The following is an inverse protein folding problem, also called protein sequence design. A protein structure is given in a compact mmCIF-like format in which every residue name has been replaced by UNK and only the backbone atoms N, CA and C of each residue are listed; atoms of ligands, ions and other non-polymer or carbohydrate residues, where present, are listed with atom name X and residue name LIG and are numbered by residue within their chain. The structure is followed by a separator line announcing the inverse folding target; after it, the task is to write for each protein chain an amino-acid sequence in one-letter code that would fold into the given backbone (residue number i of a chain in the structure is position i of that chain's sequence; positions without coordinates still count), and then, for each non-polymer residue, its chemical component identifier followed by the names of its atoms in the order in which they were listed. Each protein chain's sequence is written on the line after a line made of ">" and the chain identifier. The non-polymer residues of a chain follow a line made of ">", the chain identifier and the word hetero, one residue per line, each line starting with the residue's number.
data_IF_802236867041
#
_entry.id   IF_802236867041
#
_cell.length_a   1.000
_cell.length_b   1.000
_cell.length_c   1.000
_cell.angle_alpha   90.00
_cell.angle_beta   90.00
_cell.angle_gamma   90.00
#
_symmetry.space_group_name_H-M   'P 1'
#
loop_
_entity.id
_entity.type
_entity.pdbx_description
1 polymer ?
#
# COMPACT_ATOMS: atom_id res chain seq x y z
N UNK A 1 6.36 -4.06 8.32
CA UNK A 1 7.19 -5.14 7.80
C UNK A 1 7.02 -4.42 6.02
N UNK A 2 8.51 -4.95 5.58
CA UNK A 2 8.42 -4.16 4.41
C UNK A 2 9.72 -4.63 2.93
N UNK A 3 8.82 -5.39 1.92
CA UNK A 3 10.07 -6.51 1.44
C UNK A 3 10.88 -5.60 0.54
N UNK A 4 11.97 -6.20 -0.07
CA UNK A 4 13.10 -5.64 -1.03
C UNK A 4 12.24 -5.40 -2.51
N UNK A 5 12.31 -5.09 -3.22
CA UNK A 5 11.92 -4.47 -4.35
C UNK A 5 12.25 -5.55 -6.48
N UNK A 6 13.21 -6.45 -5.40
CA UNK A 6 13.96 -7.02 -6.69
C UNK A 6 13.42 -8.57 -6.99
N UNK A 7 11.93 -8.67 -6.62
CA UNK A 7 11.44 -9.55 -7.49
C UNK A 7 10.58 -9.59 -8.32
N UNK A 8 9.49 -10.40 -9.14
CA UNK A 8 9.16 -10.47 -9.91
C UNK A 8 8.14 -11.34 -9.65
N UNK A 9 6.24 -11.13 -9.85
CA UNK A 9 5.58 -12.02 -9.58
C UNK A 9 5.25 -13.84 -10.17
N UNK A 10 5.78 -13.03 -11.95
CA UNK A 10 6.13 -14.20 -12.81
C UNK A 10 7.29 -15.39 -11.93
N UNK A 11 7.59 -15.19 -11.15
CA UNK A 11 8.28 -16.16 -10.28
C UNK A 11 7.98 -16.64 -9.09
N UNK A 12 6.79 -16.00 -9.14
CA UNK A 12 5.36 -17.32 -7.63
C UNK A 12 4.66 -18.04 -8.28
N UNK A 13 4.01 -18.98 -7.42
CA UNK A 13 3.60 -20.32 -8.26
C UNK A 13 2.05 -19.62 -8.84
N UNK A 14 1.42 -18.28 -8.30
CA UNK A 14 0.30 -17.94 -8.83
C UNK A 14 0.01 -17.00 -9.84
N UNK A 15 1.65 -16.11 -10.15
CA UNK A 15 1.28 -15.89 -11.60
C UNK A 15 1.18 -14.50 -11.48
N UNK A 16 0.16 -13.94 -10.29
CA UNK A 16 -0.17 -12.57 -9.94
C UNK A 16 0.48 -12.14 -8.81
N UNK A 17 0.30 -10.73 -8.73
CA UNK A 17 0.63 -9.96 -7.56
C UNK A 17 -0.46 -10.89 -6.55
N UNK A 18 0.51 -10.93 -5.55
CA UNK A 18 -0.25 -11.19 -4.12
C UNK A 18 -0.81 -9.89 -3.59
N UNK A 19 -2.31 -10.49 -2.93
CA UNK A 19 -3.13 -8.84 -3.11
C UNK A 19 -3.64 -8.57 -1.23
N UNK A 20 -4.12 -7.78 -0.78
CA UNK A 20 -4.48 -7.47 0.39
C UNK A 20 -4.56 -8.30 1.12
N UNK A 21 -5.75 -9.46 0.64
CA UNK A 21 -6.46 -10.59 1.29
C UNK A 21 -5.06 -12.09 1.14
N UNK A 22 -4.37 -12.41 0.55
CA UNK A 22 -3.43 -13.22 0.78
C UNK A 22 -2.50 -12.42 1.46
N UNK A 23 -2.13 -11.24 1.57
CA UNK A 23 -1.34 -10.67 2.64
C UNK A 23 -1.80 -10.86 4.06
N UNK A 24 -3.36 -10.51 4.44
CA UNK A 24 -3.94 -11.15 5.73
C UNK A 24 -4.01 -12.50 5.90
N UNK A 25 -4.19 -13.43 5.31
CA UNK A 25 -3.63 -14.66 5.71
C UNK A 25 -2.33 -15.01 6.46
N UNK A 26 -1.74 -14.41 5.76
CA UNK A 26 0.22 -14.60 6.54
C UNK A 26 0.40 -13.54 7.74
N UNK A 27 -0.05 -12.49 7.78
CA UNK A 27 0.16 -11.09 8.47
C UNK A 27 -1.60 -10.32 8.88
N UNK A 28 -1.99 -11.16 9.56
CA UNK A 28 -3.32 -10.45 10.19
C UNK A 28 -3.15 -8.91 10.57
N UNK A 29 -1.98 -9.04 11.52
CA UNK A 29 -1.77 -8.27 12.76
C UNK A 29 -0.71 -7.30 12.71
N UNK A 30 -0.26 -7.69 11.83
CA UNK A 30 1.80 -6.38 11.43
C UNK A 30 1.04 -5.89 9.95
N UNK A 31 1.40 -4.82 10.11
CA UNK A 31 1.78 -3.90 8.60
C UNK A 31 2.39 -4.74 7.55
N UNK A 32 2.10 -4.81 6.53
CA UNK A 32 3.16 -5.06 5.55
C UNK A 32 2.88 -4.25 3.98
N UNK A 33 4.10 -4.02 3.99
CA UNK A 33 4.11 -3.41 2.27
C UNK A 33 4.85 -4.44 1.25
N UNK A 34 4.08 -5.09 0.30
CA UNK A 34 5.15 -5.31 -0.47
C UNK A 34 4.96 -5.04 -1.33
N UNK A 35 7.11 -4.13 -1.86
CA UNK A 35 7.19 -3.60 -2.96
C UNK A 35 7.69 -4.38 -4.19
N UNK A 36 6.62 -3.72 -5.34
CA UNK A 36 6.80 -4.30 -6.70
C UNK A 36 7.76 -3.48 -7.80
N UNK A 37 8.60 -3.60 -8.19
CA UNK A 37 9.74 -2.46 -8.63
C UNK A 37 9.52 -0.83 -7.91
N UNK A 38 9.48 0.48 -8.58
CA UNK A 38 9.33 1.51 -7.88
C UNK A 38 8.12 2.66 -7.86
N UNK A 39 7.25 1.62 -8.62
CA UNK A 39 5.54 2.28 -8.93
C UNK A 39 4.78 1.42 -8.19
N UNK A 40 4.78 0.64 -7.66
CA UNK A 40 3.69 -0.14 -7.44
C UNK A 40 3.79 -0.83 -5.99
N UNK A 41 3.42 -0.99 -5.19
CA UNK A 41 3.32 -1.59 -3.71
C UNK A 41 1.46 -2.50 -3.36
N UNK A 42 1.68 -3.35 -2.11
CA UNK A 42 0.69 -4.01 -2.35
C UNK A 42 0.96 -3.93 -0.23
N UNK A 43 -0.55 -3.62 0.33
CA UNK A 43 -0.58 -3.48 1.43
C UNK A 43 -1.54 -4.41 1.98
N UNK A 44 -1.59 -5.04 3.17
CA UNK A 44 -2.39 -5.97 3.94
C UNK A 44 -2.70 -4.67 4.31
N UNK A 45 -4.51 -5.64 5.37
CA UNK A 45 -5.31 -4.27 6.18
C UNK A 45 -4.59 -3.61 7.56
N UNK A 46 -3.81 -4.21 8.24
CA UNK A 46 -2.97 -3.67 8.85
C UNK A 46 -2.30 -2.33 8.50
N UNK A 47 -1.73 -2.98 7.56
CA UNK A 47 -0.86 -1.10 6.72
C UNK A 47 -1.91 -0.02 6.27
N UNK A 48 -3.03 -0.49 5.68
CA UNK A 48 -3.96 0.22 5.05
C UNK A 48 -4.53 1.28 6.20
N UNK A 49 -4.72 0.54 7.57
CA UNK A 49 -5.34 1.53 8.56
C UNK A 49 -3.90 2.08 8.97
N UNK A 50 -2.46 1.84 9.15
CA UNK A 50 -1.64 2.55 9.66
C UNK A 50 -1.25 3.70 9.05
N UNK A 51 -1.87 3.76 7.49
CA UNK A 51 -1.92 4.88 6.46
C UNK A 51 -3.00 5.57 6.93
N UNK A 52 -4.20 5.34 7.41
CA UNK A 52 -5.80 5.62 6.90
C UNK A 52 -6.13 5.61 5.99
N UNK A 53 -6.14 4.79 4.83
CA UNK A 53 -6.13 4.71 3.32
C UNK A 53 -7.26 3.95 3.09
N UNK A 54 -8.36 4.30 2.79
CA UNK A 54 -9.98 3.82 2.79
C UNK A 54 -10.60 4.05 1.54
N UNK A 55 -11.32 3.34 1.21
CA UNK A 55 -12.17 3.46 -0.30
C UNK A 55 -12.82 5.04 -0.51
N UNK A 56 -12.11 6.03 0.82
CA UNK A 56 -12.95 7.45 0.19
C UNK A 56 -11.61 8.30 0.15
N UNK A 57 -10.41 7.56 0.86
CA UNK A 57 -8.97 8.17 0.42
C UNK A 57 -8.92 9.03 -0.59
N UNK A 58 -8.37 10.21 -0.48
CA UNK A 58 -8.12 11.69 -2.09
C UNK A 58 -7.43 10.74 -2.61
N UNK A 59 -7.05 10.55 -4.16
CA UNK A 59 -5.78 10.26 -4.66
C UNK A 59 -4.98 11.45 -5.05
N UNK A 60 -3.67 11.16 -4.68
CA UNK A 60 -2.90 12.11 -5.97
C UNK A 60 -3.06 11.54 -7.28
N UNK A 61 -2.81 13.36 -8.14
CA UNK A 61 -3.17 13.23 -9.18
C UNK A 61 -1.93 12.04 -9.98
N UNK A 62 -2.80 11.24 -10.85
CA UNK A 62 -2.05 9.82 -11.69
C UNK A 62 -1.72 8.72 -10.88
N UNK A 63 -2.13 9.13 -9.45
CA UNK A 63 -2.19 7.52 -8.46
C UNK A 63 -3.74 6.96 -8.54
N UNK A 64 -3.47 5.95 -8.39
CA UNK A 64 -4.41 4.51 -8.54
C UNK A 64 -4.41 3.86 -7.58
N UNK A 65 -5.60 3.34 -6.69
CA UNK A 65 -6.18 2.11 -5.68
C UNK A 65 -6.73 1.06 -6.35
N UNK A 66 -6.61 0.20 -6.83
CA UNK A 66 -7.93 -0.63 -7.13
C UNK A 66 -8.33 -1.32 -6.56
N UNK A 67 -9.90 -1.74 -6.65
CA UNK A 67 -10.50 -2.86 -5.98
C UNK A 67 -10.29 -3.96 -6.27
N UNK A 68 -11.18 -4.56 -5.28
CA UNK A 68 -11.83 -5.91 -5.29
C UNK A 68 -13.73 -6.07 -6.43
N UNK A 69 -13.92 -6.82 -7.22
CA UNK A 69 -15.27 -7.31 -7.60
C UNK A 69 -16.25 -6.60 -6.02
N UNK A 70 -16.05 -7.45 -5.27
CA UNK A 70 -16.90 -6.40 -4.05
C UNK A 70 -16.74 -5.39 -3.79
N UNK A 71 -15.86 -4.59 -4.07
CA UNK A 71 -15.83 -2.90 -3.79
C UNK A 71 -14.65 -2.79 -3.04
N UNK A 72 -14.02 -3.71 -2.51
CA UNK A 72 -13.43 -3.25 -1.56
C UNK A 72 -11.74 -3.15 -1.76
N UNK A 73 -10.98 -2.37 -1.19
CA UNK A 73 -9.36 -1.67 -1.83
C UNK A 73 -8.84 -3.38 -1.44
N UNK A 74 -8.66 -3.79 -2.86
CA UNK A 74 -7.04 -4.73 -2.91
C UNK A 74 -5.86 -4.46 -2.50
N UNK A 75 -5.71 -3.22 -1.87
CA UNK A 75 -4.32 -3.14 -1.22
C UNK A 75 -2.93 -2.51 -1.60
N UNK A 76 -3.95 -2.74 -3.48
CA UNK A 76 -2.70 -2.34 -4.79
C UNK A 76 -2.85 -1.15 -4.84
N UNK A 77 -1.71 -0.24 -4.41
CA UNK A 77 -1.15 1.30 -4.90
C UNK A 77 -0.70 1.04 -5.75
N UNK A 78 -0.51 2.34 -7.11
CA UNK A 78 0.09 2.28 -8.26
C UNK A 78 0.73 4.06 -8.52
N UNK A 79 1.58 3.74 -9.11
CA UNK A 79 2.34 5.10 -9.55
C UNK A 79 1.96 6.49 -8.53
N UNK A 80 1.47 7.50 -8.59
CA UNK A 80 1.54 8.30 -7.49
C UNK A 80 0.61 8.27 -6.11
N UNK A 81 -0.11 7.39 -6.19
CA UNK A 81 -0.44 6.51 -5.32
C UNK A 81 0.14 5.86 -3.82
N UNK A 82 1.62 6.20 -4.17
CA UNK A 82 2.99 5.27 -2.94
C UNK A 82 2.95 6.21 -2.66
N UNK A 83 2.85 7.63 -2.77
CA UNK A 83 2.96 8.64 -1.76
C UNK A 83 1.74 9.05 -0.46
N UNK A 84 0.64 8.25 -0.52
CA UNK A 84 0.29 7.63 0.58
C UNK A 84 1.35 7.18 1.91
N UNK A 85 1.83 6.68 1.28
CA UNK A 85 2.77 5.90 2.05
C UNK A 85 3.99 6.61 2.51
N UNK A 86 3.71 7.21 3.30
CA UNK A 86 5.46 7.79 4.09
C UNK A 86 6.39 6.51 4.07
N UNK A 87 7.52 7.12 3.30
CA UNK A 87 8.42 6.22 3.43
C UNK A 87 8.91 5.73 4.97
N UNK A 88 9.10 4.80 5.37
CA UNK A 88 9.50 4.05 6.26
C UNK A 88 10.82 4.26 6.78
N UNK A 89 11.61 5.58 6.74
CA UNK A 89 12.95 5.79 6.87
C UNK A 89 13.15 7.15 7.75
N UNK A 90 12.62 8.10 7.55
CA UNK A 90 12.10 8.97 8.37
C UNK A 90 11.41 9.65 8.86
N UNK A 91 11.10 8.82 10.32
CA UNK A 91 10.59 9.64 11.23
C UNK A 91 11.44 11.10 11.85
N UNK A 92 11.98 11.96 10.94
CA UNK A 92 12.23 13.34 11.18
C UNK A 92 11.40 14.33 10.13
N UNK A 93 10.22 14.72 11.26
CA UNK A 93 9.37 16.21 10.96
C UNK A 93 8.32 16.08 9.76
N UNK A 94 7.47 15.01 10.15
CA UNK A 94 5.71 15.12 9.50
C UNK A 94 5.41 15.67 10.74
N UNK A 95 5.30 17.26 11.14
CA UNK A 95 4.47 17.84 11.59
C UNK A 95 4.55 19.25 10.98
N UNK A 96 3.07 19.61 11.09
CA UNK A 96 2.69 21.23 10.42
C UNK A 96 2.60 20.94 8.84
N UNK A 97 1.09 21.09 8.35
CA UNK A 97 0.22 21.54 9.01
C UNK A 97 -1.00 21.06 8.85
N UNK A 98 -1.61 21.27 10.18
CA UNK A 98 -2.78 21.14 9.88
C UNK A 98 -3.10 22.73 10.49
N UNK A 99 -4.41 23.37 9.45
CA UNK A 99 -5.21 24.34 9.67
C UNK A 99 -4.73 25.70 10.78
N UNK A 100 -4.80 26.44 10.46
CA UNK A 100 -5.01 27.70 11.16
C UNK A 100 -5.80 28.90 10.23
N UNK A 101 -6.97 29.42 10.56
CA UNK A 101 -7.71 30.56 9.83
C UNK A 101 -7.01 31.71 9.13
#
# INVERSE_FOLDING_TARGET
>A
MVTNSGWHEGQLKEQRLPLRRDLDKVSPNNPVVVRRGGQEYVLNTAALKKWNITSQTPLPDGGQIPRYEDGELNGELRSQALRLVCPMRVMTGCALAASSS
#
